data_IF_810924452913
#
_entry.id   IF_810924452913
#
_cell.length_a   1.000
_cell.length_b   1.000
_cell.length_c   1.000
_cell.angle_alpha   90.00
_cell.angle_beta   90.00
_cell.angle_gamma   90.00
#
_symmetry.space_group_name_H-M   'P 1'
#
loop_
_entity.id
_entity.type
_entity.pdbx_description
1 polymer ?
#
# COMPACT_ATOMS: atom_id res chain seq x y z
N UNK A 1 -37.42 -10.63 13.83
CA UNK A 1 -37.23 -9.54 14.66
C UNK A 1 -36.37 -8.88 14.07
N UNK A 2 -36.36 -6.95 13.75
CA UNK A 2 -35.98 -6.14 13.35
C UNK A 2 -34.10 -5.88 13.93
N UNK A 3 -33.18 -5.89 13.67
CA UNK A 3 -32.13 -4.88 14.21
C UNK A 3 -31.93 -3.58 13.65
N UNK A 4 -32.01 -2.97 14.76
CA UNK A 4 -32.07 -1.47 14.30
C UNK A 4 -30.44 -0.88 14.05
N UNK A 5 -30.46 -0.81 12.53
CA UNK A 5 -29.06 -0.10 11.87
C UNK A 5 -29.51 1.15 12.19
N UNK A 6 -28.79 2.39 13.20
CA UNK A 6 -28.64 3.15 13.28
C UNK A 6 -27.68 3.17 12.47
N UNK A 7 -27.41 3.56 11.26
CA UNK A 7 -26.55 4.87 10.47
C UNK A 7 -26.19 5.33 10.98
N UNK A 8 -25.74 5.94 12.66
CA UNK A 8 -25.28 6.89 12.64
C UNK A 8 -24.33 7.60 11.62
N UNK A 9 -24.68 8.79 11.51
CA UNK A 9 -24.22 10.05 10.56
C UNK A 9 -22.70 9.90 11.53
N UNK A 10 -21.25 9.54 10.70
CA UNK A 10 -19.82 10.20 11.42
C UNK A 10 -20.12 11.88 11.65
N UNK A 11 -19.46 12.31 13.22
CA UNK A 11 -19.48 13.26 13.57
C UNK A 11 -19.29 14.63 12.68
N UNK A 12 -19.94 15.80 12.62
CA UNK A 12 -19.81 17.27 11.50
C UNK A 12 -18.52 17.77 11.28
N UNK A 13 -18.10 17.49 10.56
CA UNK A 13 -17.40 18.59 9.50
C UNK A 13 -16.95 20.03 10.26
N UNK A 14 -16.54 19.94 11.47
CA UNK A 14 -15.63 21.52 11.42
C UNK A 14 -14.41 21.46 10.55
N UNK A 15 -13.42 20.72 10.71
CA UNK A 15 -12.90 20.57 9.03
C UNK A 15 -12.43 19.31 8.55
N UNK A 16 -13.32 19.45 7.04
CA UNK A 16 -13.18 18.23 6.00
C UNK A 16 -11.65 17.61 5.92
N UNK A 17 -10.28 18.28 6.28
CA UNK A 17 -9.33 18.13 6.53
C UNK A 17 -8.65 17.15 7.28
N UNK A 18 -9.27 17.03 8.37
CA UNK A 18 -8.70 15.81 9.66
C UNK A 18 -9.77 14.46 9.04
N UNK A 19 -10.33 14.54 8.17
CA UNK A 19 -11.36 13.03 7.98
C UNK A 19 -10.34 12.57 6.74
N UNK A 20 -9.90 13.25 6.44
CA UNK A 20 -8.94 12.87 5.27
C UNK A 20 -7.98 12.45 5.43
N UNK A 21 -7.29 12.97 6.00
CA UNK A 21 -6.13 13.26 6.59
C UNK A 21 -6.16 11.73 7.68
N UNK A 22 -7.03 11.42 8.31
CA UNK A 22 -7.10 10.15 9.20
C UNK A 22 -7.07 9.09 7.93
N UNK A 23 -8.11 9.43 6.70
CA UNK A 23 -8.22 7.99 5.85
C UNK A 23 -6.89 7.45 5.15
N UNK A 24 -5.95 9.11 5.15
CA UNK A 24 -4.65 8.47 4.32
C UNK A 24 -3.79 7.58 4.97
N UNK A 25 -3.13 6.40 4.13
CA UNK A 25 -2.13 5.58 4.56
C UNK A 25 -1.04 6.47 5.20
N UNK A 26 -0.15 6.64 6.54
CA UNK A 26 0.64 7.35 6.72
C UNK A 26 1.91 6.72 7.22
N UNK A 27 2.79 7.21 6.97
CA UNK A 27 4.54 7.02 7.74
C UNK A 27 3.93 7.74 9.21
N UNK A 28 5.00 6.44 9.97
CA UNK A 28 5.18 6.63 11.47
C UNK A 28 6.17 8.40 11.61
N UNK A 29 5.85 9.15 12.81
CA UNK A 29 4.87 9.20 13.50
C UNK A 29 2.76 9.32 12.83
N UNK A 30 2.23 8.37 13.80
CA UNK A 30 0.66 9.24 13.49
C UNK A 30 0.56 10.43 13.61
N UNK A 31 -0.43 11.08 13.15
CA UNK A 31 -1.08 12.26 13.37
C UNK A 31 -1.35 12.21 15.39
N UNK A 32 -1.51 13.25 15.57
CA UNK A 32 -1.87 13.13 16.95
C UNK A 32 -3.15 13.30 17.48
N UNK A 33 -3.57 13.93 16.62
CA UNK A 33 -5.44 14.70 16.85
C UNK A 33 -6.67 12.87 16.48
N UNK A 34 -6.20 12.17 15.57
CA UNK A 34 -7.09 11.57 15.50
C UNK A 34 -7.31 10.11 15.87
N UNK A 35 -8.49 9.64 16.66
CA UNK A 35 -8.38 8.19 17.39
C UNK A 35 -8.21 7.29 16.25
N UNK A 36 -7.26 6.45 16.91
CA UNK A 36 -6.84 4.88 16.01
C UNK A 36 -7.34 4.23 15.34
N UNK A 37 -8.63 4.52 15.79
CA UNK A 37 -9.82 3.63 14.90
C UNK A 37 -10.32 4.26 13.79
N UNK A 38 -10.00 5.17 13.49
CA UNK A 38 -9.92 5.96 12.14
C UNK A 38 -8.84 6.42 11.28
N UNK A 39 -7.90 5.69 12.17
CA UNK A 39 -6.50 5.58 10.92
C UNK A 39 -6.60 4.41 10.01
N UNK A 40 -6.06 4.66 8.82
CA UNK A 40 -6.33 4.02 8.32
C UNK A 40 -4.24 3.31 8.40
N UNK A 41 -4.41 2.07 8.07
CA UNK A 41 -3.10 1.57 8.03
C UNK A 41 -1.14 1.81 8.44
N UNK A 42 -0.54 1.78 9.28
CA UNK A 42 0.33 2.43 9.80
C UNK A 42 1.75 1.41 8.68
N UNK A 43 2.32 2.87 7.65
CA UNK A 43 3.37 2.25 7.72
C UNK A 43 4.58 2.03 8.46
N UNK A 44 5.35 1.13 8.69
CA UNK A 44 6.47 0.61 9.51
C UNK A 44 7.48 0.42 8.81
N UNK A 45 8.62 0.78 9.22
CA UNK A 45 9.93 -0.03 8.93
C UNK A 45 9.82 -1.96 9.29
N UNK A 46 10.61 -2.46 8.38
CA UNK A 46 10.88 -3.87 8.86
C UNK A 46 10.58 -4.64 10.28
N UNK A 47 12.06 -3.25 11.10
CA UNK A 47 12.20 -3.26 12.23
C UNK A 47 11.23 -3.20 13.52
N UNK A 48 10.14 -2.12 12.97
CA UNK A 48 9.43 -1.69 13.76
C UNK A 48 7.79 -2.45 13.84
N UNK A 49 7.90 -3.67 12.98
CA UNK A 49 6.89 -4.88 12.32
C UNK A 49 6.25 -5.38 13.81
N UNK A 50 7.00 -5.37 14.69
CA UNK A 50 6.39 -5.76 16.10
C UNK A 50 5.10 -5.12 16.47
N UNK A 51 4.86 -3.92 16.30
CA UNK A 51 4.04 -3.08 16.37
C UNK A 51 2.64 -3.25 16.37
N UNK A 52 1.53 -3.13 17.51
CA UNK A 52 0.01 -4.15 17.57
C UNK A 52 -0.52 -3.18 16.81
N UNK A 53 -0.91 -3.73 15.67
CA UNK A 53 -2.02 -3.49 14.88
C UNK A 53 -2.43 -4.14 13.59
N UNK A 54 -3.12 -3.44 12.67
CA UNK A 54 -3.04 -3.46 11.23
C UNK A 54 -1.85 -2.31 10.44
N UNK A 55 -0.58 -3.16 10.18
CA UNK A 55 0.37 -2.41 9.74
C UNK A 55 0.86 -2.76 8.25
N UNK A 56 1.34 -1.95 7.73
CA UNK A 56 2.15 -2.00 6.14
C UNK A 56 3.56 -1.73 6.78
N UNK A 57 4.47 -2.79 5.52
CA UNK A 57 5.83 -3.22 6.67
C UNK A 57 6.50 -2.54 5.01
N UNK A 58 7.33 -1.43 5.36
CA UNK A 58 8.38 -1.45 4.49
C UNK A 58 9.58 -2.06 4.29
N UNK A 59 9.88 -2.57 3.36
CA UNK A 59 11.08 -3.67 3.01
C UNK A 59 12.14 -2.50 2.25
N UNK A 60 13.13 -2.33 2.47
CA UNK A 60 14.43 -1.79 1.84
C UNK A 60 14.80 -2.66 1.02
N UNK A 61 15.38 -2.25 -0.53
CA UNK A 61 15.22 -2.69 -1.42
C UNK A 61 16.33 -3.57 -1.39
N UNK A 62 17.25 -3.51 -0.56
CA UNK A 62 18.51 -4.82 -0.28
C UNK A 62 17.95 -6.01 0.87
N UNK A 63 16.87 -5.86 1.55
CA UNK A 63 15.97 -6.54 2.53
C UNK A 63 16.25 -8.09 2.01
N UNK A 64 16.70 -9.07 3.13
CA UNK A 64 16.52 -10.20 2.91
C UNK A 64 14.42 -10.29 2.89
N UNK A 65 14.35 -11.74 2.34
CA UNK A 65 12.75 -12.00 2.41
C UNK A 65 12.36 -12.53 3.84
N UNK A 66 11.06 -11.46 3.96
CA UNK A 66 10.30 -11.83 5.05
C UNK A 66 10.49 -13.33 5.71
N UNK A 67 10.69 -13.80 6.79
CA UNK A 67 10.29 -15.05 7.24
C UNK A 67 8.93 -14.75 7.74
N UNK A 68 8.20 -16.13 7.45
CA UNK A 68 6.53 -16.04 8.48
C UNK A 68 6.78 -15.75 9.74
N UNK A 69 6.82 -14.46 10.26
CA UNK A 69 6.31 -14.04 11.66
C UNK A 69 5.13 -14.74 12.50
N UNK A 70 4.92 -14.84 13.64
CA UNK A 70 3.41 -14.94 14.02
C UNK A 70 2.09 -14.09 13.96
N UNK A 71 2.67 -12.76 13.64
CA UNK A 71 1.60 -11.67 13.00
C UNK A 71 1.83 -11.22 12.10
N UNK A 72 1.12 -11.75 10.61
CA UNK A 72 1.22 -11.30 9.36
C UNK A 72 0.69 -9.83 9.21
N UNK A 73 1.40 -8.60 8.18
CA UNK A 73 1.01 -7.37 8.00
C UNK A 73 0.05 -7.34 6.73
N UNK A 74 -0.47 -6.44 7.06
CA UNK A 74 -1.72 -6.25 5.67
C UNK A 74 -1.11 -6.58 4.43
N UNK A 75 -0.01 -5.88 4.16
CA UNK A 75 1.18 -6.04 3.02
C UNK A 75 2.29 -5.48 3.43
N UNK A 76 3.18 -5.96 2.32
CA UNK A 76 4.64 -5.48 2.30
C UNK A 76 4.72 -4.02 1.37
N UNK A 77 5.44 -3.32 1.35
CA UNK A 77 5.78 -2.67 0.25
C UNK A 77 7.40 -2.13 -0.02
N UNK A 78 7.48 -1.64 -1.09
CA UNK A 78 8.94 -1.87 -1.43
C UNK A 78 9.28 -1.09 -2.62
N UNK A 79 9.94 0.16 -2.38
CA UNK A 79 10.78 0.96 -3.39
C UNK A 79 11.52 0.23 -4.28
N UNK A 80 11.45 0.02 -5.65
CA UNK A 80 12.59 -0.44 -6.33
C UNK A 80 13.10 -0.01 -7.35
N UNK A 81 14.52 0.03 -7.58
CA UNK A 81 15.39 0.69 -8.73
C UNK A 81 14.48 0.21 -9.83
N UNK A 82 14.99 0.25 -11.22
CA UNK A 82 14.70 -0.65 -12.41
C UNK A 82 15.87 -1.34 -12.62
N UNK A 83 16.52 -1.24 -12.45
CA UNK A 83 17.55 -2.49 -12.15
C UNK A 83 17.83 -3.77 -11.34
N UNK A 84 16.75 -4.09 -9.66
CA UNK A 84 16.90 -4.79 -9.33
C UNK A 84 15.25 -5.74 -9.50
N UNK A 85 14.32 -4.57 -10.62
CA UNK A 85 13.17 -5.36 -10.83
C UNK A 85 12.89 -6.67 -11.18
N UNK A 86 13.96 -7.24 -11.78
CA UNK A 86 13.81 -9.00 -12.01
C UNK A 86 13.86 -10.17 -10.94
N UNK A 87 14.83 -9.52 -9.44
CA UNK A 87 14.89 -9.87 -9.01
C UNK A 87 13.81 -9.62 -7.80
N UNK A 88 13.06 -8.84 -7.87
CA UNK A 88 11.37 -8.26 -7.00
C UNK A 88 10.65 -9.03 -7.66
N UNK A 89 10.49 -9.56 -9.34
CA UNK A 89 9.63 -10.00 -9.59
C UNK A 89 9.70 -11.91 -9.21
N UNK A 90 10.91 -12.11 -8.76
CA UNK A 90 11.33 -13.63 -8.42
C UNK A 90 10.73 -13.74 -6.67
N UNK A 91 10.75 -12.24 -5.98
CA UNK A 91 11.08 -12.48 -4.50
C UNK A 91 9.30 -12.56 -3.94
N UNK A 92 9.42 -13.29 -3.24
CA UNK A 92 8.27 -14.11 -2.11
C UNK A 92 8.01 -13.77 -0.67
N UNK A 93 6.87 -13.23 -0.51
CA UNK A 93 6.25 -12.43 0.34
C UNK A 93 5.21 -13.66 1.44
N UNK A 94 5.69 -13.53 2.92
CA UNK A 94 4.13 -14.24 3.03
C UNK A 94 2.52 -13.52 3.22
N UNK A 95 2.90 -12.33 2.98
CA UNK A 95 2.08 -11.25 2.86
C UNK A 95 2.10 -10.59 0.96
N UNK A 96 1.02 -10.24 0.84
CA UNK A 96 0.94 -9.38 -0.49
C UNK A 96 2.10 -8.07 -0.30
N UNK A 97 2.27 -7.81 -1.76
CA UNK A 97 3.92 -7.00 -1.70
C UNK A 97 3.65 -5.74 -2.76
N UNK A 98 3.29 -5.10 -2.32
CA UNK A 98 3.30 -3.50 -3.17
C UNK A 98 4.75 -3.29 -3.50
N UNK A 99 5.01 -2.98 -4.73
CA UNK A 99 5.75 -2.32 -5.74
C UNK A 99 5.93 -1.01 -6.64
N UNK A 100 6.83 -0.44 -5.97
CA UNK A 100 6.62 0.84 -6.42
C UNK A 100 8.33 1.04 -7.39
N UNK A 101 8.08 1.11 -8.76
CA UNK A 101 9.37 0.93 -9.55
C UNK A 101 9.41 2.19 -9.82
N UNK A 102 10.97 3.12 -9.48
CA UNK A 102 11.37 4.48 -10.28
C UNK A 102 12.02 4.67 -11.63
N UNK A 103 11.71 5.20 -12.80
CA UNK A 103 12.24 5.77 -13.58
C UNK A 103 11.70 4.47 -15.10
N UNK A 104 10.94 3.81 -14.83
CA UNK A 104 10.65 3.14 -15.91
C UNK A 104 9.37 3.34 -16.32
N UNK A 105 8.50 2.91 -17.99
CA UNK A 105 7.32 2.52 -18.11
C UNK A 105 6.37 2.22 -16.86
N UNK A 106 5.22 2.85 -16.21
CA UNK A 106 4.47 2.26 -15.29
C UNK A 106 3.62 1.28 -15.95
N UNK A 107 3.31 1.21 -17.13
CA UNK A 107 2.51 0.26 -17.92
C UNK A 107 3.02 -1.27 -17.84
N UNK A 108 4.17 -1.10 -18.31
CA UNK A 108 4.90 -2.58 -18.47
C UNK A 108 5.16 -3.14 -17.55
N UNK A 109 5.92 -1.99 -16.30
CA UNK A 109 6.06 -2.37 -15.22
C UNK A 109 4.94 -3.22 -14.06
N UNK A 110 4.02 -2.69 -14.06
CA UNK A 110 2.80 -2.86 -14.15
C UNK A 110 2.21 -4.14 -14.34
N UNK A 111 2.07 -4.64 -15.68
CA UNK A 111 2.06 -5.81 -16.33
C UNK A 111 3.12 -7.03 -15.80
N UNK A 112 4.17 -6.74 -15.66
CA UNK A 112 5.09 -7.56 -15.06
C UNK A 112 5.16 -7.70 -13.61
N UNK A 113 4.74 -6.41 -12.75
CA UNK A 113 4.24 -6.98 -11.48
C UNK A 113 3.14 -7.77 -11.52
N UNK A 114 1.98 -7.65 -11.73
CA UNK A 114 0.56 -8.32 -11.96
C UNK A 114 1.20 -9.87 -12.01
N UNK A 115 1.29 -10.10 -13.41
CA UNK A 115 1.85 -11.24 -13.76
C UNK A 115 2.41 -12.34 -12.90
N UNK A 116 3.62 -11.67 -12.18
CA UNK A 116 4.14 -12.17 -11.03
C UNK A 116 3.45 -12.30 -9.48
N UNK A 117 2.36 -11.70 -9.60
CA UNK A 117 1.20 -11.87 -8.85
C UNK A 117 1.53 -10.57 -7.43
N UNK A 118 2.29 -10.14 -7.49
CA UNK A 118 2.78 -8.42 -7.00
C UNK A 118 1.60 -7.45 -7.51
N UNK A 119 1.21 -6.84 -6.45
CA UNK A 119 0.61 -5.16 -6.52
C UNK A 119 1.11 -4.04 -6.92
N UNK A 120 1.54 -3.54 -7.97
CA UNK A 120 1.89 -2.42 -8.67
C UNK A 120 1.51 -1.16 -7.36
N UNK A 121 2.62 -0.84 -7.44
CA UNK A 121 2.53 0.71 -6.93
C UNK A 121 2.39 2.16 -7.99
N UNK A 122 1.69 3.16 -7.60
CA UNK A 122 1.81 4.23 -8.90
C UNK A 122 2.54 5.25 -8.16
N UNK A 123 3.29 5.60 -8.58
CA UNK A 123 3.98 6.51 -7.76
C UNK A 123 3.56 8.19 -8.37
N UNK A 124 4.32 9.13 -6.76
CA UNK A 124 3.92 10.34 -7.14
C UNK A 124 4.14 10.79 -8.56
N UNK A 125 3.71 12.06 -8.80
CA UNK A 125 4.48 12.89 -10.04
C UNK A 125 4.32 12.42 -11.38
N UNK A 126 3.88 11.55 -11.71
CA UNK A 126 3.22 11.15 -12.86
C UNK A 126 2.25 11.41 -14.08
N UNK A 127 2.58 11.40 -15.41
CA UNK A 127 2.00 12.70 -16.13
C UNK A 127 0.49 11.89 -16.49
N UNK A 128 -0.49 12.29 -16.97
CA UNK A 128 -1.64 11.95 -16.95
C UNK A 128 -2.09 10.87 -17.85
N UNK A 129 -1.46 10.84 -18.84
CA UNK A 129 -1.22 9.65 -19.82
C UNK A 129 -0.62 8.30 -18.94
N UNK A 130 0.65 8.56 -18.21
CA UNK A 130 1.32 7.17 -17.88
C UNK A 130 0.46 6.96 -16.87
N UNK A 131 -0.32 7.57 -16.58
CA UNK A 131 -1.52 7.05 -15.47
C UNK A 131 -2.26 6.24 -16.13
N UNK A 132 -3.20 7.06 -17.16
CA UNK A 132 -4.06 5.97 -18.06
C UNK A 132 -3.67 4.88 -18.16
N UNK A 133 -2.59 4.94 -19.41
CA UNK A 133 -1.80 3.63 -19.40
C UNK A 133 -1.54 2.70 -18.91
N UNK A 134 -0.89 2.90 -17.47
CA UNK A 134 -0.80 2.15 -15.86
C UNK A 134 -2.22 1.34 -15.83
N UNK A 135 -3.30 2.64 -15.74
CA UNK A 135 -4.53 2.18 -15.39
C UNK A 135 -5.36 1.01 -16.62
N UNK A 136 -5.00 1.32 -17.58
CA UNK A 136 -5.58 0.43 -18.76
C UNK A 136 -4.91 -0.59 -18.91
N UNK A 137 -3.86 -0.70 -18.32
CA UNK A 137 -3.03 -2.38 -17.91
C UNK A 137 -3.98 -3.12 -16.54
N UNK A 138 -4.33 -2.44 -15.60
CA UNK A 138 -5.05 -3.11 -14.59
C UNK A 138 -6.25 -2.94 -14.69
N UNK A 139 -7.09 -2.49 -15.46
CA UNK A 139 -8.49 -2.85 -15.72
C UNK A 139 -8.52 -4.16 -16.70
N UNK A 140 -7.69 -4.94 -16.93
CA UNK A 140 -7.80 -6.26 -17.29
C UNK A 140 -6.94 -7.22 -16.77
N UNK A 141 -6.40 -6.99 -15.05
CA UNK A 141 -5.84 -7.85 -14.50
C UNK A 141 -6.62 -7.80 -12.95
N UNK A 142 -6.21 -9.16 -12.69
CA UNK A 142 -7.07 -9.54 -11.46
C UNK A 142 -6.80 -8.57 -10.12
N UNK A 143 -5.79 -8.31 -10.55
CA UNK A 143 -4.85 -7.54 -9.54
C UNK A 143 -5.22 -5.99 -9.13
N UNK A 144 -5.20 -5.50 -7.60
CA UNK A 144 -5.79 -4.33 -7.11
C UNK A 144 -4.58 -3.39 -7.36
N UNK A 145 -4.30 -2.12 -7.23
CA UNK A 145 -2.71 -1.38 -6.84
C UNK A 145 -2.72 -0.65 -5.92
N UNK A 146 -1.83 -0.20 -5.42
CA UNK A 146 -1.44 1.06 -4.49
C UNK A 146 -1.30 2.19 -4.79
N UNK A 147 -1.36 3.60 -4.37
CA UNK A 147 -1.45 5.05 -4.89
C UNK A 147 -1.25 5.31 -3.48
#
# INVERSE_FOLDING_TARGET
>A
MSIPLSLGMPPSREEPRGLLDALLTHRAPAPADVPARFLAPRIVTAADAEAAGDVVVELDAGAEAPAPGSRRPLRYQIDCAPEYLDDILAFTAPAPLCVYVTGDTLADTARRLTEAGHLPGLPAGRSADEIADFLAVLAHSDTGYVA
#
